data_IF_328555110275
#
_entry.id   IF_328555110275
#
_cell.length_a   1.000
_cell.length_b   1.000
_cell.length_c   1.000
_cell.angle_alpha   90.00
_cell.angle_beta   90.00
_cell.angle_gamma   90.00
#
_symmetry.space_group_name_H-M   'P 1'
#
loop_
_entity.id
_entity.type
_entity.pdbx_description
1 polymer ?
#
# COMPACT_ATOMS: atom_id res chain seq x y z
N UNK A 1 40.59 -31.24 20.12
CA UNK A 1 39.58 -30.95 19.16
C UNK A 1 39.03 -30.25 20.27
N UNK A 2 39.01 -28.84 20.66
CA UNK A 2 38.17 -27.40 20.87
C UNK A 2 36.58 -27.43 19.85
N UNK A 3 35.89 -27.71 20.50
CA UNK A 3 34.83 -26.95 19.60
C UNK A 3 34.11 -25.43 19.82
N UNK A 4 34.80 -24.60 18.94
CA UNK A 4 34.86 -22.72 19.28
C UNK A 4 33.16 -22.60 18.67
N UNK A 5 32.70 -22.59 19.81
CA UNK A 5 30.84 -22.25 19.74
C UNK A 5 30.52 -20.91 19.30
N UNK A 6 30.88 -20.28 18.40
CA UNK A 6 30.17 -19.10 18.00
C UNK A 6 28.71 -19.08 18.53
N UNK A 7 29.06 -17.80 19.17
CA UNK A 7 27.89 -17.14 19.90
C UNK A 7 27.77 -16.13 18.74
N UNK A 8 26.09 -16.95 18.13
CA UNK A 8 25.43 -16.39 17.11
C UNK A 8 24.92 -14.70 17.70
N UNK A 9 25.66 -13.56 17.29
CA UNK A 9 25.08 -12.05 17.20
C UNK A 9 23.95 -12.53 17.63
N UNK A 10 23.61 -11.77 18.51
CA UNK A 10 22.13 -11.25 19.46
C UNK A 10 21.82 -10.58 18.61
N UNK A 11 20.78 -10.88 17.99
CA UNK A 11 20.56 -9.47 16.71
C UNK A 11 19.24 -9.00 17.46
N UNK A 12 19.56 -8.23 18.45
CA UNK A 12 18.46 -7.14 18.74
C UNK A 12 18.14 -6.12 18.07
N UNK A 13 16.91 -6.56 17.75
CA UNK A 13 15.69 -4.89 16.77
C UNK A 13 15.93 -3.98 18.09
N UNK A 14 15.99 -3.22 17.89
CA UNK A 14 16.49 -1.53 18.74
C UNK A 14 15.03 -1.52 18.52
N UNK A 15 13.53 -1.33 19.18
CA UNK A 15 12.10 -0.31 18.97
C UNK A 15 12.27 0.85 18.16
N UNK A 16 13.29 1.62 18.72
CA UNK A 16 13.36 3.19 18.20
C UNK A 16 13.36 2.72 16.20
N UNK A 17 14.48 1.96 15.95
CA UNK A 17 14.40 1.46 14.31
C UNK A 17 13.30 0.46 14.21
N UNK A 18 12.75 0.38 14.64
CA UNK A 18 11.25 -0.57 14.10
C UNK A 18 10.23 0.49 13.71
N UNK A 19 9.98 1.71 15.14
CA UNK A 19 9.21 2.99 15.13
C UNK A 19 9.90 3.58 14.00
N UNK A 20 10.60 3.98 14.00
CA UNK A 20 11.06 4.84 12.80
C UNK A 20 10.84 4.48 11.42
N UNK A 21 10.51 3.15 11.30
CA UNK A 21 11.19 2.85 9.68
C UNK A 21 9.17 2.64 9.29
N UNK A 22 8.02 1.89 10.33
CA UNK A 22 6.79 2.16 10.21
C UNK A 22 6.01 3.52 10.34
N UNK A 23 6.58 4.29 11.12
CA UNK A 23 6.23 6.13 10.90
C UNK A 23 7.15 6.22 9.51
N UNK A 24 8.30 6.34 9.41
CA UNK A 24 8.84 6.75 7.77
C UNK A 24 7.68 6.32 6.59
N UNK A 25 7.30 5.00 6.71
CA UNK A 25 6.28 4.20 5.55
C UNK A 25 4.83 5.14 5.53
N UNK A 26 4.39 6.47 6.50
CA UNK A 26 3.53 7.06 6.47
C UNK A 26 3.70 7.88 5.43
N UNK A 27 4.86 8.37 5.47
CA UNK A 27 4.81 9.47 4.45
C UNK A 27 4.33 9.77 3.51
N UNK A 28 4.48 8.86 2.04
CA UNK A 28 3.83 8.75 1.02
C UNK A 28 1.91 8.86 0.95
N UNK A 29 1.84 8.24 2.35
CA UNK A 29 0.44 8.04 2.35
C UNK A 29 -0.27 10.04 2.84
N UNK A 30 0.63 10.27 3.98
CA UNK A 30 0.48 12.18 3.85
C UNK A 30 0.54 12.72 2.82
N UNK A 31 1.52 13.07 2.36
CA UNK A 31 1.80 13.33 1.48
C UNK A 31 1.09 13.49 -0.01
N UNK A 32 0.33 12.18 0.07
CA UNK A 32 -0.40 11.90 -1.44
C UNK A 32 -1.91 12.54 -0.99
N UNK A 33 -2.34 11.89 0.49
CA UNK A 33 -3.81 12.60 0.95
C UNK A 33 -3.58 14.03 1.07
N UNK A 34 -2.58 14.96 1.41
CA UNK A 34 -2.60 16.11 1.75
C UNK A 34 -2.70 16.81 0.30
N UNK A 35 -1.78 16.04 -0.63
CA UNK A 35 -1.93 16.90 -2.14
C UNK A 35 -3.35 16.44 -3.02
N UNK A 36 -4.42 15.59 -2.96
CA UNK A 36 -5.31 14.97 -3.05
C UNK A 36 -6.60 16.17 -2.36
N UNK A 37 -6.21 16.68 -1.77
CA UNK A 37 -7.18 17.61 -0.54
C UNK A 37 -7.05 18.96 -1.40
N UNK A 38 -5.41 19.21 -1.80
CA UNK A 38 -5.54 21.01 -1.68
C UNK A 38 -4.95 20.63 -3.37
N UNK A 39 -4.89 19.60 -4.33
CA UNK A 39 -4.53 20.50 -5.32
C UNK A 39 -6.39 20.70 -6.21
N UNK A 40 -6.56 20.98 -7.14
CA UNK A 40 -7.71 20.98 -7.85
C UNK A 40 -8.04 19.54 -9.20
N UNK A 41 -9.27 19.79 -9.83
CA UNK A 41 -9.71 18.47 -10.69
C UNK A 41 -7.97 17.48 -11.22
N UNK A 42 -7.51 17.69 -12.48
CA UNK A 42 -6.91 16.73 -13.25
C UNK A 42 -6.11 16.54 -12.10
N UNK A 43 -4.96 17.38 -11.15
CA UNK A 43 -4.13 17.24 -10.18
C UNK A 43 -4.89 15.94 -9.23
N UNK A 44 -5.55 16.42 -8.60
CA UNK A 44 -6.06 15.66 -7.53
C UNK A 44 -6.39 14.26 -7.66
N UNK A 45 -6.73 14.01 -9.13
CA UNK A 45 -7.25 12.52 -9.76
C UNK A 45 -6.06 12.04 -9.79
N UNK A 46 -4.77 12.81 -10.31
CA UNK A 46 -3.48 12.13 -10.82
C UNK A 46 -3.18 11.28 -9.57
N UNK A 47 -3.10 11.84 -8.32
CA UNK A 47 -2.43 11.10 -7.23
C UNK A 47 -3.68 10.38 -6.63
N UNK A 48 -4.93 9.71 -7.26
CA UNK A 48 -5.51 8.85 -6.74
C UNK A 48 -5.10 7.08 -6.98
N UNK A 49 -4.58 7.38 -7.92
CA UNK A 49 -3.94 6.24 -8.28
C UNK A 49 -2.62 5.77 -7.41
N UNK A 50 -1.92 6.83 -7.52
CA UNK A 50 -0.48 6.22 -6.27
C UNK A 50 -1.09 5.81 -4.79
N UNK A 51 -2.05 7.16 -4.24
CA UNK A 51 -2.60 6.56 -3.05
C UNK A 51 -3.64 5.14 -2.95
N UNK A 52 -4.03 4.94 -3.87
CA UNK A 52 -4.79 3.53 -3.79
C UNK A 52 -3.35 2.69 -3.97
N UNK A 53 -2.77 2.43 -4.54
CA UNK A 53 -1.35 1.56 -5.08
C UNK A 53 -0.31 1.63 -3.40
N UNK A 54 -0.27 2.77 -3.22
CA UNK A 54 0.41 2.71 -2.19
C UNK A 54 -0.12 1.85 -0.85
N UNK A 55 -1.61 2.35 -0.65
CA UNK A 55 -2.31 1.68 0.13
C UNK A 55 -2.53 -0.02 -0.51
N UNK A 56 -2.25 -0.73 -1.35
CA UNK A 56 -2.29 -1.76 -1.78
C UNK A 56 -0.82 -2.56 -0.99
N UNK A 57 0.31 -2.06 -1.41
CA UNK A 57 1.57 -1.95 -0.94
C UNK A 57 2.27 -2.19 0.12
N UNK A 58 1.58 -1.44 1.18
CA UNK A 58 1.60 -1.16 2.50
C UNK A 58 0.48 -2.44 2.92
N UNK A 59 -0.24 -2.70 2.65
CA UNK A 59 -1.34 -4.12 2.77
C UNK A 59 -1.22 -5.56 2.67
N UNK A 60 -0.58 -5.22 1.60
CA UNK A 60 0.81 -7.08 1.56
C UNK A 60 1.73 -6.77 1.97
N UNK A 61 2.75 -5.88 2.47
CA UNK A 61 3.83 -5.84 3.10
C UNK A 61 3.53 -6.11 4.84
N UNK A 62 2.08 -5.72 5.46
CA UNK A 62 2.10 -6.61 6.45
C UNK A 62 1.31 -7.86 6.62
N UNK A 63 0.72 -8.30 5.43
CA UNK A 63 0.21 -9.48 5.41
C UNK A 63 1.53 -10.59 5.70
N UNK A 64 2.44 -10.17 4.68
CA UNK A 64 3.83 -10.93 4.89
C UNK A 64 4.42 -10.91 6.23
N UNK A 65 4.38 -10.25 7.17
CA UNK A 65 4.85 -10.37 8.56
C UNK A 65 4.52 -12.13 9.15
N UNK A 66 2.81 -12.27 8.73
CA UNK A 66 2.38 -13.35 8.98
C UNK A 66 2.91 -14.74 8.84
N UNK A 67 3.62 -14.68 7.46
CA UNK A 67 4.47 -15.75 7.06
C UNK A 67 6.03 -15.66 8.11
N UNK A 68 6.66 -14.46 8.16
CA UNK A 68 8.10 -14.05 9.14
C UNK A 68 7.87 -14.89 10.81
N UNK A 69 6.77 -14.63 11.47
CA UNK A 69 6.15 -15.45 12.44
C UNK A 69 5.75 -16.75 12.42
N UNK A 70 5.32 -17.36 11.21
CA UNK A 70 5.00 -18.83 10.99
C UNK A 70 6.37 -19.34 10.80
N UNK A 71 7.76 -18.47 10.20
CA UNK A 71 8.94 -19.62 9.98
C UNK A 71 9.87 -19.48 11.04
N UNK A 72 9.50 -18.10 12.09
CA UNK A 72 10.48 -17.68 13.41
C UNK A 72 10.16 -18.64 14.75
N UNK A 73 8.50 -19.20 14.92
CA UNK A 73 8.08 -19.91 15.78
C UNK A 73 8.21 -21.18 15.88
N UNK A 74 8.87 -21.85 16.94
CA UNK A 74 9.44 -23.31 16.41
C UNK A 74 7.78 -23.90 17.29
N UNK A 75 7.69 -23.64 18.20
CA UNK A 75 6.29 -23.97 19.34
C UNK A 75 4.58 -23.56 18.57
N UNK A 76 4.63 -23.43 17.03
CA UNK A 76 3.07 -22.81 16.78
C UNK A 76 2.97 -24.18 15.99
N UNK A 77 1.76 -24.55 16.28
CA UNK A 77 1.00 -26.21 16.08
C UNK A 77 0.82 -25.87 14.69
N UNK A 78 1.29 -26.88 13.85
CA UNK A 78 0.96 -27.11 12.03
C UNK A 78 -0.33 -25.90 11.97
N UNK A 79 -1.35 -26.14 12.71
CA UNK A 79 -2.79 -25.70 12.25
C UNK A 79 -2.64 -23.91 12.40
N UNK A 80 -2.24 -23.59 13.53
CA UNK A 80 -1.18 -21.81 13.73
C UNK A 80 -0.44 -21.54 12.64
N UNK A 81 0.31 -22.65 11.98
CA UNK A 81 1.58 -22.20 11.07
C UNK A 81 0.15 -22.10 9.68
N UNK A 82 -0.47 -22.96 9.28
CA UNK A 82 -1.40 -22.52 8.07
C UNK A 82 -2.29 -21.25 8.33
N UNK A 83 -3.21 -21.42 9.25
CA UNK A 83 -3.57 -19.91 9.40
C UNK A 83 -3.01 -18.52 9.69
N UNK A 84 -1.68 -18.69 10.42
CA UNK A 84 -0.70 -17.68 9.54
C UNK A 84 -0.29 -16.90 8.29
N UNK A 85 -0.19 -18.36 7.66
CA UNK A 85 0.07 -18.43 6.10
C UNK A 85 -0.62 -18.14 5.01
N UNK A 86 -1.74 -18.52 5.23
CA UNK A 86 -3.18 -18.28 4.59
C UNK A 86 -3.64 -16.73 4.53
N UNK A 87 -3.57 -16.14 6.33
CA UNK A 87 -3.99 -15.10 6.27
C UNK A 87 -3.54 -13.66 5.28
N UNK A 88 -1.97 -14.13 5.58
CA UNK A 88 -0.91 -13.43 4.85
C UNK A 88 -1.47 -12.85 3.33
N UNK A 89 -1.97 -13.71 2.63
CA UNK A 89 -2.40 -13.87 1.09
C UNK A 89 -3.53 -13.28 1.25
N UNK A 90 -4.33 -13.03 1.75
CA UNK A 90 -6.01 -12.18 1.87
C UNK A 90 -5.56 -10.70 1.66
N UNK A 91 -4.68 -10.07 2.68
CA UNK A 91 -4.35 -8.56 2.51
C UNK A 91 -3.63 -8.09 1.22
N UNK A 92 -2.70 -9.14 0.54
CA UNK A 92 -2.32 -8.72 -0.83
C UNK A 92 -3.21 -8.90 -1.55
N UNK A 93 -3.93 -10.16 -1.59
CA UNK A 93 -5.27 -10.23 -2.75
C UNK A 93 -6.63 -8.92 -2.69
N UNK A 94 -6.44 -8.57 -1.46
CA UNK A 94 -7.33 -7.46 -1.12
C UNK A 94 -7.38 -6.33 -1.69
N UNK A 95 -5.83 -6.30 -1.35
CA UNK A 95 -5.05 -5.18 -1.85
C UNK A 95 -5.12 -4.67 -3.90
N UNK A 96 -5.28 -5.90 -4.38
CA UNK A 96 -4.87 -6.32 -5.82
C UNK A 96 -6.27 -5.62 -6.18
N UNK A 97 -7.40 -6.69 -5.57
CA UNK A 97 -8.84 -6.15 -5.79
C UNK A 97 -9.02 -4.99 -5.21
N UNK A 98 -8.97 -4.25 -4.84
CA UNK A 98 -8.98 -2.72 -4.59
C UNK A 98 -8.43 -1.67 -5.64
N UNK A 99 -7.40 -2.17 -6.20
CA UNK A 99 -6.72 -1.33 -7.48
C UNK A 99 -7.59 -1.41 -8.94
N UNK A 100 -8.82 -2.66 -8.44
CA UNK A 100 -9.67 -2.79 -9.74
C UNK A 100 -10.91 -2.26 -9.36
N UNK A 101 -10.99 -1.56 -8.24
CA UNK A 101 -12.48 -1.44 -8.01
C UNK A 101 -12.49 0.31 -8.44
N UNK A 102 -13.54 0.43 -8.49
CA UNK A 102 -14.90 1.71 -8.44
C UNK A 102 -13.95 2.73 -7.71
N UNK A 103 -14.02 4.27 -8.35
CA UNK A 103 -13.25 5.00 -7.07
C UNK A 103 -14.27 4.94 -6.04
N UNK A 104 -13.47 5.36 -4.65
CA UNK A 104 -14.06 5.43 -3.15
C UNK A 104 -14.50 4.48 -2.97
N UNK A 105 -14.62 2.83 -3.92
CA UNK A 105 -15.10 1.80 -3.21
C UNK A 105 -13.76 1.47 -2.97
N UNK A 106 -12.73 1.42 -3.59
CA UNK A 106 -11.26 0.89 -3.70
C UNK A 106 -10.56 2.03 -2.39
N UNK A 107 -10.76 2.57 -2.13
CA UNK A 107 -10.15 3.94 -0.87
C UNK A 107 -10.79 2.84 0.55
N UNK A 108 -12.13 2.45 0.81
CA UNK A 108 -13.27 2.05 1.78
C UNK A 108 -12.64 0.30 1.68
N UNK A 109 -12.13 -0.37 0.51
CA UNK A 109 -12.00 -1.95 0.40
C UNK A 109 -10.18 -1.81 1.15
N UNK A 110 -9.22 -0.40 0.86
CA UNK A 110 -8.07 -0.55 1.91
C UNK A 110 -8.05 -0.11 2.95
N UNK A 111 -9.09 1.02 3.69
CA UNK A 111 -9.40 1.14 4.73
C UNK A 111 -9.81 -0.37 5.50
N UNK A 112 -10.44 -0.87 5.25
CA UNK A 112 -11.37 -1.95 6.05
C UNK A 112 -10.42 -2.84 6.22
N UNK A 113 -9.63 -3.24 5.12
CA UNK A 113 -8.43 -4.12 4.93
C UNK A 113 -7.24 -4.06 5.57
N UNK A 114 -6.77 -2.48 6.10
CA UNK A 114 -5.73 -2.09 7.13
C UNK A 114 -6.58 -2.75 8.58
N UNK A 115 -7.98 -2.73 8.82
CA UNK A 115 -8.54 -2.45 10.44
C UNK A 115 -8.85 -4.10 10.18
N UNK A 116 -9.55 -4.96 9.52
CA UNK A 116 -9.87 -6.25 9.59
C UNK A 116 -8.16 -6.86 9.70
N UNK A 117 -7.17 -6.52 9.22
CA UNK A 117 -5.63 -7.21 9.35
C UNK A 117 -5.21 -6.79 10.94
N UNK A 118 -5.37 -5.78 11.05
CA UNK A 118 -4.92 -4.97 12.88
C UNK A 118 -6.17 -5.86 13.96
N UNK A 119 -7.33 -6.42 13.36
CA UNK A 119 -8.15 -7.03 14.27
C UNK A 119 -7.69 -8.57 14.09
N UNK A 120 -6.43 -8.90 13.04
CA UNK A 120 -5.95 -10.39 13.18
C UNK A 120 -4.66 -10.08 14.11
N UNK A 121 -4.08 -9.20 13.77
CA UNK A 121 -2.54 -8.82 14.32
C UNK A 121 -3.08 -9.18 15.70
N UNK A 122 -4.50 -8.47 16.46
CA UNK A 122 -4.72 -8.67 17.98
C UNK A 122 -4.77 -9.98 18.29
N UNK A 123 -5.60 -10.46 17.28
CA UNK A 123 -5.67 -12.37 17.90
C UNK A 123 -4.34 -13.12 17.68
N UNK A 124 -3.77 -13.26 16.79
CA UNK A 124 -2.32 -13.62 16.99
C UNK A 124 -1.30 -13.05 17.97
N UNK A 125 -1.68 -11.62 18.57
CA UNK A 125 -1.15 -11.47 19.54
C UNK A 125 -0.91 -12.18 21.15
N UNK A 126 -2.31 -11.93 21.30
CA UNK A 126 -2.47 -13.42 22.08
C UNK A 126 -2.49 -14.77 22.32
N UNK A 127 -1.63 -15.21 21.08
CA UNK A 127 -1.21 -16.85 20.63
C UNK A 127 0.55 -17.18 20.74
N UNK A 128 0.78 -15.85 20.05
CA UNK A 128 2.36 -16.18 19.37
C UNK A 128 2.85 -14.96 20.29
N UNK A 129 2.95 -14.46 21.43
CA UNK A 129 3.35 -13.00 22.34
C UNK A 129 4.45 -12.12 21.29
N UNK A 130 3.39 -11.39 20.84
CA UNK A 130 4.32 -10.45 19.96
C UNK A 130 4.36 -9.42 20.80
N UNK A 131 5.79 -8.91 20.97
CA UNK A 131 6.83 -7.65 21.38
C UNK A 131 5.65 -6.45 21.82
N UNK A 132 5.25 -6.26 23.09
CA UNK A 132 4.08 -5.34 23.74
C UNK A 132 4.09 -3.88 22.72
N UNK A 133 5.36 -3.38 22.06
CA UNK A 133 5.30 -2.11 21.32
C UNK A 133 4.66 -2.20 19.98
N UNK A 134 4.35 -3.42 19.44
CA UNK A 134 3.63 -3.37 18.27
C UNK A 134 2.51 -3.06 17.86
N UNK A 135 1.37 -3.99 18.93
CA UNK A 135 -0.10 -3.41 18.62
C UNK A 135 -0.44 -1.70 18.61
N UNK A 136 0.80 -1.45 19.82
CA UNK A 136 0.19 0.18 19.60
C UNK A 136 0.66 1.07 18.49
N UNK A 137 1.73 0.65 18.12
CA UNK A 137 2.87 1.20 16.90
C UNK A 137 1.79 1.13 15.67
N UNK A 138 0.98 -0.53 15.81
CA UNK A 138 0.03 -1.22 14.41
C UNK A 138 -1.14 -0.13 14.53
N UNK A 139 -1.47 0.42 15.80
CA UNK A 139 -2.74 1.03 15.93
C UNK A 139 -2.42 2.43 15.20
N UNK A 140 -1.73 3.35 15.71
CA UNK A 140 -1.54 4.72 15.02
C UNK A 140 -1.36 4.48 13.58
N UNK A 141 -0.03 3.79 13.23
CA UNK A 141 -0.03 3.86 11.46
C UNK A 141 -1.30 3.21 10.68
N UNK A 142 -2.09 2.63 11.41
CA UNK A 142 -3.72 2.07 10.63
C UNK A 142 -4.52 3.12 10.91
N UNK A 143 -4.57 3.92 11.82
CA UNK A 143 -5.51 5.16 12.02
C UNK A 143 -5.14 6.02 11.17
N UNK A 144 -3.74 6.34 10.79
CA UNK A 144 -3.07 7.61 10.09
C UNK A 144 -3.40 7.24 8.45
N UNK A 145 -3.13 5.86 7.99
CA UNK A 145 -3.56 5.65 6.75
C UNK A 145 -4.55 5.37 6.83
N UNK A 146 -5.68 5.00 7.11
CA UNK A 146 -7.06 5.13 7.34
C UNK A 146 -7.93 6.38 6.45
N UNK A 147 -7.18 7.63 8.13
CA UNK A 147 -6.84 8.96 7.79
C UNK A 147 -6.85 9.13 6.09
N UNK A 148 -6.05 8.98 6.01
CA UNK A 148 -4.82 9.01 4.51
C UNK A 148 -6.05 8.94 3.76
N UNK A 149 -6.68 7.61 3.28
CA UNK A 149 -7.52 6.91 2.64
C UNK A 149 -8.68 7.33 2.42
N UNK A 150 -9.32 8.00 3.65
CA UNK A 150 -10.43 8.54 3.24
C UNK A 150 -10.57 9.90 3.29
N UNK A 151 -9.68 10.97 3.38
CA UNK A 151 -9.68 12.72 3.04
C UNK A 151 -9.85 12.73 1.92
N UNK A 152 -9.48 11.89 0.58
CA UNK A 152 -10.20 12.46 -0.95
C UNK A 152 -11.68 11.98 -0.58
N UNK A 153 -12.46 11.10 0.09
CA UNK A 153 -13.70 11.19 -0.09
C UNK A 153 -14.49 12.11 1.14
N UNK A 154 -13.54 12.47 2.46
CA UNK A 154 -14.52 13.15 3.34
C UNK A 154 -14.01 14.39 3.36
N UNK A 155 -13.02 15.00 2.56
CA UNK A 155 -12.89 16.59 2.27
C UNK A 155 -12.68 16.75 0.69
N UNK A 156 -12.58 16.16 -0.45
CA UNK A 156 -12.74 16.26 -1.85
C UNK A 156 -13.93 16.78 -2.28
N UNK A 157 -14.53 16.13 -2.05
CA UNK A 157 -16.13 16.56 -2.00
C UNK A 157 -17.05 15.96 -3.27
N UNK A 158 -18.05 15.38 -2.83
CA UNK A 158 -18.91 14.91 -3.79
C UNK A 158 -18.91 15.62 -5.42
N UNK A 159 -18.17 16.23 -5.70
CA UNK A 159 -18.48 17.20 -7.09
C UNK A 159 -18.29 16.92 -8.27
N UNK A 160 -17.75 15.37 -8.35
CA UNK A 160 -17.11 14.16 -9.53
C UNK A 160 -17.80 13.28 -9.82
N UNK A 161 -18.89 12.61 -8.68
CA UNK A 161 -20.24 11.85 -8.42
C UNK A 161 -21.01 11.99 -9.72
N UNK A 162 -20.91 13.16 -10.41
CA UNK A 162 -22.22 14.04 -10.86
C UNK A 162 -22.18 13.27 -12.45
N UNK A 163 -21.38 13.36 -13.36
CA UNK A 163 -21.01 12.74 -14.78
C UNK A 163 -20.17 12.03 -15.17
N UNK A 164 -20.37 10.47 -15.20
CA UNK A 164 -19.19 9.47 -15.88
C UNK A 164 -19.52 9.53 -17.31
N UNK A 165 -19.93 10.61 -17.58
CA UNK A 165 -20.08 11.33 -19.60
C UNK A 165 -19.16 12.61 -20.02
N UNK A 166 -18.98 12.95 -18.58
CA UNK A 166 -18.04 14.52 -18.89
C UNK A 166 -17.00 13.99 -19.45
N UNK A 167 -17.05 14.22 -21.01
CA UNK A 167 -15.65 14.28 -21.54
C UNK A 167 -15.49 15.92 -21.90
N UNK A 168 -13.82 16.23 -21.74
CA UNK A 168 -14.34 17.50 -21.92
C UNK A 168 -14.86 18.04 -22.81
N UNK A 169 -16.41 18.15 -23.16
CA UNK A 169 -16.53 19.18 -23.94
C UNK A 169 -16.05 20.64 -24.37
N UNK A 170 -15.40 20.46 -25.43
CA UNK A 170 -14.48 21.18 -26.54
C UNK A 170 -15.42 22.52 -26.29
N UNK A 171 -14.87 23.70 -25.76
CA UNK A 171 -14.58 25.17 -25.62
C UNK A 171 -13.66 24.84 -26.25
N UNK A 172 -13.25 24.79 -27.61
CA UNK A 172 -13.15 26.13 -28.80
C UNK A 172 -11.40 26.13 -28.83
N UNK A 173 -10.91 25.57 -28.09
CA UNK A 173 -8.99 25.92 -28.33
C UNK A 173 -8.53 24.57 -28.16
N UNK A 174 -7.65 24.04 -29.34
CA UNK A 174 -6.46 23.15 -29.31
C UNK A 174 -5.43 23.32 -29.01
N UNK A 175 -4.44 23.37 -28.10
CA UNK A 175 -2.83 24.14 -27.81
C UNK A 175 -2.24 23.49 -29.08
N UNK A 176 -1.80 24.15 -29.98
CA UNK A 176 -0.93 23.26 -31.35
C UNK A 176 0.24 23.37 -30.82
N UNK A 177 0.11 22.57 -29.66
CA UNK A 177 1.79 22.09 -29.07
C UNK A 177 1.21 20.32 -28.90
N UNK A 178 1.39 19.77 -30.28
CA UNK A 178 2.19 18.67 -29.90
C UNK A 178 3.76 18.59 -30.23
N UNK A 179 4.36 18.43 -29.74
CA UNK A 179 5.49 18.09 -30.30
C UNK A 179 5.79 17.41 -30.94
N UNK A 180 5.93 17.27 -32.40
CA UNK A 180 6.26 15.85 -33.43
C UNK A 180 7.30 14.84 -32.83
N UNK A 181 7.64 13.90 -32.49
CA UNK A 181 8.23 12.69 -32.05
C UNK A 181 8.71 12.28 -33.34
N UNK A 182 10.25 12.59 -33.77
CA UNK A 182 11.01 12.40 -35.02
C UNK A 182 10.94 11.28 -34.82
N UNK A 183 9.95 10.50 -36.20
CA UNK A 183 10.23 9.36 -36.59
C UNK A 183 11.54 8.84 -36.80
N UNK A 184 12.17 7.82 -36.31
CA UNK A 184 13.59 7.66 -36.73
C UNK A 184 13.35 6.82 -38.06
N UNK A 185 14.07 7.42 -39.17
CA UNK A 185 13.57 6.41 -40.41
C UNK A 185 14.79 5.22 -40.28
N UNK A 186 13.74 4.27 -40.13
CA UNK A 186 13.96 2.57 -40.49
C UNK A 186 15.02 2.82 -41.38
N UNK A 187 16.11 1.78 -41.60
CA UNK A 187 16.99 1.65 -42.46
C UNK A 187 16.49 0.73 -43.47
N UNK A 188 16.37 1.49 -44.95
CA UNK A 188 16.17 0.20 -45.69
C UNK A 188 17.04 -0.27 -46.41
N UNK A 189 17.53 -1.21 -45.98
CA UNK A 189 18.62 -2.13 -46.71
C UNK A 189 18.07 -3.07 -47.34
N UNK A 190 18.34 -3.93 -48.42
CA UNK A 190 17.98 -5.08 -48.97
C UNK A 190 16.83 -4.34 -49.89
N UNK A 191 16.80 -4.42 -51.06
CA UNK A 191 17.45 -5.20 -52.19
C UNK A 191 17.51 -4.41 -53.71
N UNK A 192 18.64 -4.35 -54.16
CA UNK A 192 18.78 -4.47 -55.61
C UNK A 192 20.20 -4.90 -56.27
N UNK A 193 20.72 -5.71 -56.50
CA UNK A 193 21.82 -6.12 -57.79
C UNK A 193 23.19 -6.20 -56.48
#
# INVERSE_FOLDING_TARGET
MTVSTRSTPDVSISPGTARALILAGLLPFIGLAIGSVVMDGAHAAMLHLPLVGYGAVILSFVGALHWGVALTHPTASQRDRTVLMSWSVVPALLGWVALMAPAGADLLLLASGFWAHLAFDWRAARRHALPGWYLPLRIVATSIATLCLLAPLLLGGGHHLADPHAWPTATGEVPDACPVFPRHKAASGITSL
#
